data_IF_221642927856
#
_entry.id   IF_221642927856
#
_cell.length_a   1.000
_cell.length_b   1.000
_cell.length_c   1.000
_cell.angle_alpha   90.00
_cell.angle_beta   90.00
_cell.angle_gamma   90.00
#
_symmetry.space_group_name_H-M   'P 1'
#
loop_
_entity.id
_entity.type
_entity.pdbx_description
1 polymer ?
#
# COMPACT_ATOMS: atom_id res chain seq x y z
N UNK A 1 -12.63 -45.76 65.36
CA UNK A 1 -12.55 -46.98 64.20
C UNK A 1 -12.31 -46.40 63.31
N UNK A 2 -11.87 -47.18 61.57
CA UNK A 2 -10.37 -47.54 61.33
C UNK A 2 -11.01 -47.38 59.87
N UNK A 3 -9.64 -47.28 59.18
CA UNK A 3 -8.11 -47.61 58.84
C UNK A 3 -7.41 -46.11 58.27
N UNK A 4 -6.14 -46.01 58.92
CA UNK A 4 -5.02 -46.44 59.05
C UNK A 4 -4.16 -46.34 57.49
N UNK A 5 -3.02 -46.31 57.87
CA UNK A 5 -1.32 -47.32 57.00
C UNK A 5 -1.48 -46.54 55.94
N UNK A 6 0.03 -45.73 55.22
CA UNK A 6 1.41 -46.67 55.54
C UNK A 6 2.54 -45.64 54.84
N UNK A 7 3.59 -45.16 55.67
CA UNK A 7 4.59 -44.79 55.84
C UNK A 7 5.34 -45.63 54.70
N UNK A 8 6.24 -44.62 53.51
CA UNK A 8 6.45 -45.28 52.28
C UNK A 8 8.01 -44.00 51.85
N UNK A 9 9.77 -44.03 52.47
CA UNK A 9 10.83 -44.43 51.33
C UNK A 9 10.88 -44.04 50.58
N UNK A 10 12.10 -42.92 50.86
CA UNK A 10 12.71 -42.44 49.53
C UNK A 10 13.21 -43.35 48.50
N UNK A 11 12.76 -43.56 47.39
CA UNK A 11 13.16 -44.07 46.08
C UNK A 11 13.79 -43.63 45.57
N UNK A 12 15.22 -43.48 45.25
CA UNK A 12 16.19 -43.25 44.40
C UNK A 12 16.23 -43.52 42.88
N UNK A 13 15.35 -42.70 42.34
CA UNK A 13 14.99 -42.57 40.95
C UNK A 13 16.03 -42.56 40.09
N UNK A 14 16.79 -44.11 39.38
CA UNK A 14 17.85 -44.14 38.35
C UNK A 14 18.19 -42.43 37.31
N UNK A 15 19.33 -42.79 37.05
CA UNK A 15 19.60 -42.08 35.83
C UNK A 15 19.49 -42.84 34.57
N UNK A 16 18.20 -42.10 34.11
CA UNK A 16 17.64 -42.75 32.73
C UNK A 16 18.96 -42.32 32.15
N UNK A 17 18.97 -43.15 31.01
CA UNK A 17 20.46 -43.57 30.07
C UNK A 17 20.03 -42.48 28.92
N UNK A 18 21.34 -41.34 28.84
CA UNK A 18 20.73 -40.52 27.98
C UNK A 18 20.98 -41.28 26.43
N UNK A 19 20.24 -41.17 26.16
CA UNK A 19 20.08 -42.21 24.13
C UNK A 19 21.57 -41.81 23.68
N UNK A 20 22.41 -42.41 23.50
CA UNK A 20 23.57 -42.14 22.63
C UNK A 20 23.34 -42.56 20.98
N UNK A 21 22.18 -41.29 20.87
CA UNK A 21 22.20 -40.92 19.27
C UNK A 21 23.56 -40.74 18.50
N UNK A 22 23.51 -41.51 17.30
CA UNK A 22 24.94 -41.20 16.33
C UNK A 22 25.01 -40.08 16.11
N UNK A 23 26.59 -40.07 16.10
CA UNK A 23 27.17 -38.73 16.10
C UNK A 23 26.80 -37.86 14.44
N UNK A 24 26.03 -36.91 15.10
CA UNK A 24 25.45 -36.15 13.71
C UNK A 24 26.80 -35.31 13.26
N UNK A 25 26.58 -35.15 11.86
CA UNK A 25 27.61 -34.10 11.00
C UNK A 25 26.84 -33.03 10.82
N UNK A 26 27.07 -31.96 11.29
CA UNK A 26 26.64 -30.47 11.20
C UNK A 26 27.30 -29.52 10.53
N UNK A 27 26.91 -28.77 9.47
CA UNK A 27 27.66 -28.02 9.22
C UNK A 27 27.11 -26.51 9.73
N UNK A 28 27.95 -25.54 10.20
CA UNK A 28 27.52 -24.04 11.30
C UNK A 28 27.51 -22.75 9.49
N UNK A 29 26.89 -22.04 10.00
CA UNK A 29 26.85 -20.32 9.18
C UNK A 29 26.49 -19.13 10.13
N UNK A 30 27.70 -18.08 9.93
CA UNK A 30 27.24 -17.23 11.11
C UNK A 30 28.27 -16.83 12.13
N UNK A 31 29.13 -17.95 12.02
CA UNK A 31 30.18 -17.47 12.86
C UNK A 31 31.82 -17.19 12.05
N UNK A 32 32.85 -17.64 12.87
CA UNK A 32 34.31 -17.62 12.64
C UNK A 32 34.62 -18.41 11.08
N UNK A 33 35.19 -17.94 10.10
CA UNK A 33 35.51 -18.58 9.16
C UNK A 33 36.05 -19.95 8.97
N UNK A 34 36.72 -20.00 10.23
CA UNK A 34 37.23 -21.34 10.64
C UNK A 34 36.52 -22.41 10.37
N UNK A 35 35.26 -22.59 11.41
CA UNK A 35 34.11 -22.91 11.56
C UNK A 35 33.48 -23.20 10.40
N UNK A 36 32.74 -22.05 9.48
CA UNK A 36 31.36 -22.17 9.12
C UNK A 36 31.81 -23.11 7.67
N UNK A 37 30.85 -23.63 7.08
CA UNK A 37 30.06 -24.77 6.29
C UNK A 37 31.71 -25.91 6.11
N UNK A 38 32.41 -26.30 7.01
CA UNK A 38 33.10 -26.99 7.52
C UNK A 38 31.86 -28.31 8.12
N UNK A 39 32.21 -29.68 7.20
CA UNK A 39 30.99 -30.62 7.92
C UNK A 39 31.84 -30.99 9.14
N UNK A 40 31.09 -31.01 10.20
CA UNK A 40 31.88 -31.39 11.42
C UNK A 40 30.86 -32.09 12.49
N UNK A 41 31.63 -33.57 12.72
CA UNK A 41 31.64 -34.82 13.13
C UNK A 41 30.92 -34.24 15.07
N UNK A 42 29.75 -33.57 15.75
CA UNK A 42 29.69 -33.39 16.90
C UNK A 42 29.59 -34.66 17.58
N UNK A 43 30.56 -34.75 19.21
CA UNK A 43 30.52 -35.76 19.88
C UNK A 43 28.83 -35.96 20.56
N UNK A 44 28.22 -34.89 20.64
CA UNK A 44 26.92 -34.78 21.12
C UNK A 44 26.34 -33.97 20.37
N UNK A 45 24.98 -34.57 20.03
CA UNK A 45 24.14 -33.98 19.43
C UNK A 45 23.65 -32.50 19.86
N UNK A 46 23.07 -31.55 19.13
CA UNK A 46 22.87 -30.38 19.42
C UNK A 46 21.01 -29.96 19.57
N UNK A 47 20.61 -29.56 20.56
CA UNK A 47 19.06 -29.13 21.00
C UNK A 47 18.59 -29.40 19.01
N UNK A 48 17.54 -29.42 18.82
CA UNK A 48 17.05 -29.66 17.54
C UNK A 48 16.57 -28.40 17.27
N UNK A 49 16.43 -27.16 18.14
CA UNK A 49 15.90 -25.74 17.88
C UNK A 49 17.37 -24.83 17.25
N UNK A 50 18.67 -25.43 17.47
CA UNK A 50 19.73 -25.15 17.08
C UNK A 50 19.87 -25.31 15.42
N UNK A 51 19.35 -26.21 15.05
CA UNK A 51 19.31 -26.59 13.54
C UNK A 51 18.42 -25.60 12.72
N UNK A 52 18.34 -25.67 11.19
CA UNK A 52 17.16 -25.22 10.70
C UNK A 52 16.52 -26.55 10.66
N UNK A 53 15.21 -26.91 10.41
CA UNK A 53 14.17 -28.20 10.12
C UNK A 53 14.38 -28.44 8.70
N UNK A 54 14.79 -27.35 7.99
CA UNK A 54 14.72 -27.64 6.43
C UNK A 54 16.25 -27.99 5.78
N UNK A 55 17.03 -27.35 6.47
CA UNK A 55 18.17 -27.49 5.36
C UNK A 55 19.32 -27.71 6.27
N UNK A 56 18.98 -28.44 7.67
CA UNK A 56 20.16 -28.95 8.32
C UNK A 56 20.89 -28.13 9.01
N UNK A 57 21.55 -27.21 8.59
CA UNK A 57 22.74 -26.01 8.90
C UNK A 57 22.30 -25.17 10.29
N UNK A 58 23.45 -25.36 10.64
CA UNK A 58 23.01 -24.77 12.25
C UNK A 58 23.74 -23.64 12.42
N UNK A 59 22.72 -21.73 12.29
CA UNK A 59 22.86 -20.77 12.35
C UNK A 59 23.46 -20.46 13.54
N UNK A 60 23.79 -19.10 13.84
CA UNK A 60 24.17 -18.32 14.56
C UNK A 60 22.50 -17.78 15.47
N UNK A 61 22.01 -17.67 14.58
CA UNK A 61 20.27 -16.93 14.96
C UNK A 61 19.32 -18.36 14.37
N UNK A 62 18.41 -18.83 15.30
CA UNK A 62 17.13 -19.56 14.37
C UNK A 62 15.87 -18.59 14.71
N UNK A 63 15.20 -19.34 13.97
CA UNK A 63 13.60 -18.05 14.26
C UNK A 63 12.90 -19.66 14.33
N UNK A 64 12.48 -19.60 15.29
CA UNK A 64 11.32 -20.55 16.06
C UNK A 64 10.14 -20.04 16.12
N UNK A 65 9.33 -21.26 15.43
CA UNK A 65 7.94 -20.76 15.12
C UNK A 65 6.92 -21.60 16.85
N UNK A 66 5.58 -21.31 16.51
CA UNK A 66 4.79 -21.87 17.84
C UNK A 66 5.00 -23.37 17.50
N UNK A 67 4.69 -23.83 15.96
CA UNK A 67 5.20 -25.48 16.08
C UNK A 67 6.68 -26.19 16.39
N UNK A 68 7.30 -25.46 17.24
CA UNK A 68 8.52 -25.86 17.48
C UNK A 68 9.53 -26.03 16.57
N UNK A 69 9.31 -25.40 15.17
CA UNK A 69 10.10 -25.49 14.34
C UNK A 69 10.95 -24.86 13.97
N UNK A 70 12.48 -24.69 13.83
CA UNK A 70 13.29 -23.64 13.89
C UNK A 70 13.74 -23.52 12.42
N UNK A 71 14.03 -22.10 12.00
CA UNK A 71 14.23 -22.03 10.96
C UNK A 71 15.68 -21.23 10.73
N UNK A 72 17.17 -21.19 10.27
CA UNK A 72 17.56 -20.20 9.66
C UNK A 72 17.09 -19.18 8.86
N UNK A 73 17.85 -18.09 9.37
CA UNK A 73 17.19 -16.60 8.03
C UNK A 73 17.00 -16.70 6.89
N UNK A 74 17.79 -17.47 6.17
CA UNK A 74 17.68 -17.42 5.03
C UNK A 74 16.47 -18.37 4.82
N UNK A 75 16.11 -19.42 5.28
CA UNK A 75 14.57 -19.98 4.86
C UNK A 75 14.04 -20.28 5.28
N UNK A 76 13.93 -19.14 6.38
CA UNK A 76 12.71 -18.30 7.41
C UNK A 76 12.26 -17.26 6.10
N UNK A 77 13.19 -16.28 5.39
CA UNK A 77 12.75 -15.38 4.32
C UNK A 77 12.48 -16.06 3.13
N UNK A 78 12.17 -17.43 2.93
CA UNK A 78 11.52 -18.74 1.81
C UNK A 78 10.38 -18.75 2.29
N UNK A 79 9.70 -19.05 3.10
CA UNK A 79 8.61 -19.26 3.42
C UNK A 79 7.21 -18.55 3.77
N UNK A 80 8.18 -17.51 4.20
CA UNK A 80 7.45 -15.68 4.46
C UNK A 80 6.67 -15.27 3.73
N UNK A 81 5.52 -15.01 3.42
CA UNK A 81 3.93 -14.66 4.19
C UNK A 81 3.73 -16.03 4.07
N UNK A 82 4.16 -17.19 4.33
CA UNK A 82 3.69 -18.60 4.49
C UNK A 82 3.55 -19.26 5.20
N UNK A 83 2.66 -20.32 5.72
CA UNK A 83 3.08 -20.99 6.87
C UNK A 83 4.06 -21.99 6.80
N UNK A 84 4.23 -22.85 8.07
CA UNK A 84 5.36 -23.80 8.34
C UNK A 84 5.46 -24.96 7.39
N UNK A 85 6.19 -25.22 6.49
CA UNK A 85 6.36 -26.01 5.54
C UNK A 85 6.56 -27.67 5.84
N UNK A 86 6.49 -27.64 6.98
CA UNK A 86 6.52 -28.96 8.04
C UNK A 86 5.68 -29.49 7.81
N UNK A 87 4.66 -28.86 8.97
CA UNK A 87 2.99 -29.50 9.21
C UNK A 87 1.97 -28.24 8.86
N UNK A 88 2.07 -27.53 7.87
CA UNK A 88 0.95 -26.55 8.03
C UNK A 88 0.35 -25.37 8.40
N UNK A 89 0.78 -25.41 9.97
CA UNK A 89 0.57 -24.47 10.70
C UNK A 89 1.22 -22.81 10.27
N UNK A 90 0.08 -21.88 10.62
CA UNK A 90 -0.02 -20.50 10.30
C UNK A 90 0.63 -20.07 11.57
N UNK A 91 1.46 -18.77 11.46
CA UNK A 91 2.14 -17.88 12.49
C UNK A 91 1.98 -16.44 12.46
N UNK A 92 1.93 -15.49 13.20
CA UNK A 92 2.11 -14.58 12.96
C UNK A 92 3.76 -13.65 13.45
N UNK A 93 4.02 -13.08 13.31
CA UNK A 93 5.50 -12.48 12.92
C UNK A 93 5.90 -12.09 14.33
N UNK A 94 4.57 -11.70 15.58
CA UNK A 94 4.96 -11.90 16.88
C UNK A 94 4.87 -13.00 17.83
N UNK A 95 4.71 -13.88 16.70
CA UNK A 95 4.92 -15.27 17.65
C UNK A 95 6.18 -15.98 17.10
N UNK A 96 7.02 -15.33 16.71
CA UNK A 96 8.28 -16.50 16.16
C UNK A 96 9.57 -15.84 16.91
N UNK A 97 9.85 -16.88 17.66
CA UNK A 97 10.29 -16.56 18.35
C UNK A 97 12.11 -16.17 18.37
N UNK A 98 12.96 -15.68 18.52
CA UNK A 98 14.19 -15.54 18.00
C UNK A 98 15.65 -16.22 19.12
N UNK A 99 16.24 -17.02 18.22
CA UNK A 99 17.27 -17.45 19.30
C UNK A 99 18.41 -17.47 18.72
N UNK A 100 18.74 -16.58 19.68
CA UNK A 100 21.03 -16.93 19.22
C UNK A 100 21.56 -18.05 19.59
N UNK A 101 22.40 -18.44 18.89
CA UNK A 101 23.76 -19.17 19.81
C UNK A 101 24.64 -18.74 18.88
N UNK A 102 25.23 -18.13 20.53
CA UNK A 102 26.69 -17.59 20.53
C UNK A 102 27.87 -18.66 20.22
N UNK A 103 29.29 -17.98 19.30
CA UNK A 103 29.72 -18.71 18.83
C UNK A 103 30.90 -19.34 20.49
N UNK A 104 31.08 -18.48 21.47
CA UNK A 104 31.70 -19.24 22.75
C UNK A 104 30.86 -20.67 23.21
N UNK A 105 29.27 -20.77 23.24
CA UNK A 105 28.25 -21.68 23.22
C UNK A 105 28.65 -23.11 21.99
N UNK A 106 29.00 -22.64 20.94
CA UNK A 106 29.39 -23.82 20.03
C UNK A 106 31.05 -23.88 19.96
N UNK A 107 32.02 -22.94 20.41
CA UNK A 107 33.74 -23.07 20.52
C UNK A 107 33.47 -24.12 21.33
N UNK A 108 32.64 -24.57 22.71
CA UNK A 108 32.81 -25.63 23.91
C UNK A 108 32.59 -26.60 23.66
N UNK A 109 31.80 -26.92 22.31
CA UNK A 109 31.16 -28.49 21.77
C UNK A 109 32.22 -29.53 21.21
N UNK A 110 31.92 -30.48 22.17
CA UNK A 110 32.95 -31.52 21.74
C UNK A 110 33.05 -32.02 20.26
N UNK A 111 33.76 -32.31 19.47
CA UNK A 111 33.58 -33.00 17.83
C UNK A 111 34.99 -33.49 18.04
N UNK A 112 34.77 -34.53 16.80
CA UNK A 112 36.24 -34.77 16.21
C UNK A 112 36.93 -34.06 15.11
N UNK A 113 37.97 -34.23 14.81
CA UNK A 113 39.12 -33.69 13.73
C UNK A 113 38.17 -34.10 12.32
N UNK A 114 38.28 -32.43 11.31
CA UNK A 114 37.63 -32.65 10.27
C UNK A 114 38.60 -33.68 9.55
N UNK A 115 39.81 -34.37 9.64
CA UNK A 115 40.43 -35.07 9.22
C UNK A 115 40.20 -37.10 9.59
N UNK A 116 38.97 -37.11 10.62
CA UNK A 116 39.10 -38.32 11.30
C UNK A 116 38.00 -39.38 10.27
N UNK A 117 37.95 -39.10 9.24
CA UNK A 117 37.50 -40.13 7.99
C UNK A 117 38.79 -40.74 7.36
N UNK A 118 39.65 -39.80 7.66
CA UNK A 118 41.62 -39.51 6.85
C UNK A 118 42.13 -40.89 8.31
N UNK A 119 41.39 -40.86 9.35
CA UNK A 119 41.88 -41.94 10.33
C UNK A 119 43.18 -40.94 11.59
N UNK A 120 42.26 -39.78 11.75
CA UNK A 120 42.72 -39.01 12.60
C UNK A 120 41.86 -39.20 14.14
N UNK A 121 42.36 -39.61 14.89
CA UNK A 121 41.74 -40.22 16.12
C UNK A 121 41.50 -39.08 17.48
N UNK A 122 42.11 -37.38 16.83
CA UNK A 122 42.19 -36.25 17.64
C UNK A 122 40.33 -36.09 18.27
N UNK A 123 40.01 -35.71 19.50
CA UNK A 123 38.79 -35.45 19.90
C UNK A 123 38.39 -34.19 20.70
N UNK A 124 38.12 -33.17 20.61
CA UNK A 124 38.16 -32.03 21.55
C UNK A 124 37.03 -31.32 21.23
N UNK A 125 37.76 -30.36 22.26
CA UNK A 125 36.30 -28.61 22.02
C UNK A 125 36.54 -28.12 20.62
N UNK A 126 35.59 -27.55 20.10
CA UNK A 126 35.55 -27.18 18.65
C UNK A 126 37.03 -26.28 18.28
N UNK A 127 36.97 -25.27 19.92
CA UNK A 127 37.89 -24.54 19.76
C UNK A 127 39.62 -25.47 19.34
N UNK A 128 39.91 -26.45 20.33
CA UNK A 128 40.83 -26.87 20.16
C UNK A 128 41.05 -28.13 18.89
N UNK A 129 40.09 -28.21 18.37
CA UNK A 129 39.93 -29.07 16.84
C UNK A 129 39.88 -27.95 16.01
N UNK A 130 40.00 -26.83 16.12
CA UNK A 130 40.11 -25.73 14.96
C UNK A 130 42.23 -25.90 15.33
N UNK A 131 42.46 -25.55 16.20
CA UNK A 131 44.13 -25.27 16.67
C UNK A 131 44.92 -26.57 15.92
N UNK A 132 44.51 -27.76 16.63
CA UNK A 132 45.16 -28.93 16.37
C UNK A 132 44.74 -29.24 14.69
N UNK A 133 43.65 -28.64 13.89
CA UNK A 133 43.55 -28.73 12.53
C UNK A 133 44.71 -28.08 11.88
N UNK A 134 44.73 -26.48 12.08
CA UNK A 134 45.25 -25.92 11.45
C UNK A 134 46.89 -25.69 11.83
N UNK A 135 47.58 -26.53 13.16
CA UNK A 135 48.90 -26.24 13.41
C UNK A 135 49.38 -27.86 13.63
N UNK A 136 48.55 -28.80 14.23
CA UNK A 136 49.25 -29.80 14.57
C UNK A 136 48.86 -31.50 13.65
N UNK A 137 47.68 -31.17 12.53
CA UNK A 137 47.33 -32.30 12.15
C UNK A 137 48.19 -33.11 10.86
N UNK A 138 48.54 -34.31 10.96
CA UNK A 138 49.55 -34.86 10.13
C UNK A 138 48.66 -35.59 9.29
N UNK A 139 47.43 -35.58 9.37
CA UNK A 139 46.38 -36.42 8.55
C UNK A 139 45.61 -35.66 7.64
N UNK A 140 46.30 -34.19 7.11
CA UNK A 140 46.00 -33.37 5.79
C UNK A 140 46.12 -33.69 4.72
N UNK A 141 45.51 -33.60 3.97
CA UNK A 141 46.10 -33.96 2.23
C UNK A 141 46.91 -32.92 1.62
N UNK A 142 47.88 -33.52 0.76
CA UNK A 142 48.66 -32.68 -0.23
C UNK A 142 48.74 -33.27 -1.03
N UNK A 143 48.94 -32.15 -2.73
CA UNK A 143 49.12 -33.22 -3.83
C UNK A 143 50.85 -32.85 -3.84
N UNK A 144 51.26 -34.13 -4.25
CA UNK A 144 52.65 -34.60 -4.13
C UNK A 144 53.22 -33.99 -5.87
N UNK A 145 54.42 -32.88 -5.48
CA UNK A 145 54.65 -31.94 -6.45
C UNK A 145 55.33 -32.95 -7.34
N UNK A 146 55.33 -34.09 -7.65
CA UNK A 146 56.21 -34.94 -8.50
C UNK A 146 54.81 -35.61 -9.26
N UNK A 147 53.84 -36.18 -8.39
CA UNK A 147 52.94 -36.98 -9.96
C UNK A 147 51.24 -36.70 -9.73
N UNK A 148 51.15 -35.30 -8.78
CA UNK A 148 50.32 -34.59 -8.69
C UNK A 148 48.98 -35.77 -7.88
N UNK A 149 49.46 -36.61 -7.32
CA UNK A 149 48.52 -37.33 -6.65
C UNK A 149 48.19 -36.57 -5.18
N UNK A 150 46.81 -37.14 -4.90
CA UNK A 150 46.70 -36.75 -3.16
C UNK A 150 47.56 -37.78 -2.44
N UNK A 151 47.88 -36.92 -1.52
CA UNK A 151 48.92 -38.26 -0.34
C UNK A 151 48.56 -37.50 0.92
N UNK A 152 48.63 -38.49 1.85
CA UNK A 152 48.81 -37.88 3.28
C UNK A 152 50.23 -37.07 3.56
N UNK A 153 49.91 -36.34 4.45
CA UNK A 153 50.94 -35.24 4.72
C UNK A 153 52.17 -36.04 5.59
N UNK A 154 51.38 -36.76 6.38
CA UNK A 154 52.61 -37.44 7.07
C UNK A 154 53.35 -39.01 6.28
N UNK A 155 52.66 -39.35 4.94
CA UNK A 155 52.77 -40.32 4.36
C UNK A 155 53.67 -39.98 2.97
N UNK A 156 54.38 -38.57 2.31
CA UNK A 156 54.46 -37.88 1.69
C UNK A 156 56.23 -38.41 1.92
N UNK A 157 57.02 -38.56 2.56
CA UNK A 157 58.02 -39.01 2.14
C UNK A 157 58.12 -40.77 2.24
N UNK A 158 57.27 -41.37 3.02
CA UNK A 158 56.93 -43.22 2.22
C UNK A 158 56.22 -43.00 0.59
N UNK A 159 55.24 -42.48 0.66
CA UNK A 159 54.59 -42.28 -1.61
C UNK A 159 56.32 -41.93 -2.10
N UNK A 160 57.38 -40.98 -1.67
CA UNK A 160 58.36 -41.00 -2.57
C UNK A 160 59.74 -42.58 -2.41
N UNK A 161 59.28 -43.15 -1.48
CA UNK A 161 60.19 -44.06 -0.73
C UNK A 161 59.43 -45.23 -1.81
N UNK A 162 57.98 -45.48 -1.78
CA UNK A 162 57.72 -46.20 -3.14
C UNK A 162 57.72 -46.20 -4.31
N UNK A 163 58.39 -45.23 -4.77
CA UNK A 163 58.72 -45.00 -6.51
C UNK A 163 57.66 -43.93 -6.98
N UNK A 164 57.38 -42.75 -6.14
CA UNK A 164 56.34 -41.94 -6.97
C UNK A 164 57.32 -41.55 -8.21
N UNK A 165 56.27 -41.92 -8.97
CA UNK A 165 56.33 -41.50 -10.84
C UNK A 165 55.11 -40.25 -11.05
N UNK A 166 55.25 -39.70 -12.18
CA UNK A 166 54.47 -38.94 -13.08
C UNK A 166 53.22 -40.11 -13.86
N UNK A 167 53.70 -41.38 -13.99
CA UNK A 167 52.70 -42.27 -14.56
C UNK A 167 51.64 -43.10 -13.48
N UNK A 168 52.09 -43.18 -12.41
CA UNK A 168 51.63 -44.03 -11.35
C UNK A 168 50.14 -43.81 -10.87
N UNK A 169 49.53 -43.38 -11.62
CA UNK A 169 48.28 -43.57 -11.46
C UNK A 169 48.08 -45.43 -11.83
N UNK A 170 47.47 -46.10 -10.81
CA UNK A 170 47.21 -47.59 -10.91
C UNK A 170 46.16 -47.79 -12.07
N UNK A 171 47.44 -48.61 -13.33
CA UNK A 171 46.03 -49.34 -13.83
C UNK A 171 47.07 -50.70 -14.24
N UNK A 172 45.59 -51.76 -13.81
CA UNK A 172 46.07 -52.94 -13.41
C UNK A 172 47.01 -53.96 -14.30
N UNK A 173 48.05 -54.40 -14.23
CA UNK A 173 48.80 -55.22 -15.21
C UNK A 173 48.90 -56.49 -15.42
N UNK A 174 47.72 -57.05 -16.11
CA UNK A 174 47.78 -58.48 -16.83
C UNK A 174 47.28 -58.45 -18.70
N UNK A 175 47.32 -57.67 -18.90
CA UNK A 175 47.37 -57.75 -20.66
C UNK A 175 48.83 -57.22 -21.39
N UNK A 176 49.61 -57.47 -21.90
CA UNK A 176 50.14 -57.76 -23.07
C UNK A 176 50.08 -58.75 -24.27
N UNK A 177 48.80 -58.93 -24.66
CA UNK A 177 49.06 -60.68 -25.83
C UNK A 177 47.91 -59.68 -27.04
N UNK A 178 47.54 -58.28 -26.58
CA UNK A 178 46.23 -57.53 -26.89
C UNK A 178 46.18 -56.04 -27.82
N UNK A 179 47.26 -56.07 -28.48
CA UNK A 179 47.80 -54.33 -28.62
C UNK A 179 46.89 -54.21 -29.90
N UNK A 180 46.91 -55.06 -30.90
CA UNK A 180 46.12 -54.66 -32.11
C UNK A 180 44.76 -54.44 -31.78
N UNK A 181 43.81 -55.45 -31.17
CA UNK A 181 42.83 -55.54 -30.48
C UNK A 181 42.14 -54.75 -29.60
N UNK A 182 43.08 -54.15 -28.57
CA UNK A 182 42.94 -52.63 -27.97
C UNK A 182 42.60 -51.46 -28.92
N UNK A 183 43.84 -51.58 -29.65
CA UNK A 183 43.51 -50.13 -30.44
C UNK A 183 42.18 -50.29 -31.48
N UNK A 184 41.86 -51.31 -31.95
CA UNK A 184 40.56 -51.66 -32.38
C UNK A 184 39.53 -51.05 -31.45
N UNK A 185 39.39 -51.74 -29.82
CA UNK A 185 38.13 -51.33 -28.87
C UNK A 185 38.56 -50.35 -28.97
N UNK A 186 39.44 -48.97 -28.59
CA UNK A 186 39.78 -48.04 -28.26
C UNK A 186 39.20 -47.23 -29.19
N UNK A 187 39.15 -47.48 -30.50
CA UNK A 187 38.65 -46.91 -31.48
C UNK A 187 36.89 -46.66 -31.50
N UNK A 188 36.50 -48.13 -31.51
CA UNK A 188 35.05 -48.53 -30.92
C UNK A 188 34.51 -48.28 -30.01
N UNK A 189 35.49 -47.43 -29.03
CA UNK A 189 35.26 -46.70 -27.47
C UNK A 189 34.87 -45.64 -28.27
N UNK A 190 36.10 -45.15 -28.89
CA UNK A 190 36.31 -43.22 -29.34
C UNK A 190 34.66 -43.18 -30.18
N UNK A 191 34.52 -44.15 -31.23
CA UNK A 191 32.98 -44.05 -32.24
C UNK A 191 32.08 -43.44 -31.25
N UNK A 192 31.78 -45.09 -30.16
CA UNK A 192 30.60 -44.82 -29.10
C UNK A 192 30.92 -43.83 -28.58
N UNK A 193 31.57 -43.01 -28.17
CA UNK A 193 31.64 -42.10 -27.44
C UNK A 193 31.26 -40.45 -27.84
N UNK A 194 31.81 -40.11 -30.00
CA UNK A 194 31.64 -39.83 -29.80
C UNK A 194 29.77 -39.65 -30.84
N UNK A 195 29.60 -40.72 -31.08
CA UNK A 195 27.97 -40.69 -30.96
C UNK A 195 27.30 -40.74 -29.69
N UNK A 196 27.25 -40.77 -28.33
CA UNK A 196 27.37 -40.06 -27.47
C UNK A 196 27.06 -38.66 -27.36
N UNK A 197 28.14 -38.43 -27.48
CA UNK A 197 28.25 -36.70 -27.96
C UNK A 197 27.25 -36.37 -28.96
N UNK A 198 27.42 -37.12 -29.68
CA UNK A 198 26.34 -36.14 -30.83
C UNK A 198 24.81 -36.37 -30.48
N UNK A 199 24.74 -37.37 -29.83
CA UNK A 199 23.10 -37.54 -29.15
C UNK A 199 22.90 -36.74 -27.91
N UNK A 200 24.05 -36.05 -27.16
CA UNK A 200 23.76 -35.36 -25.61
C UNK A 200 23.61 -34.24 -26.70
N UNK A 201 24.74 -33.68 -27.69
CA UNK A 201 24.27 -32.37 -28.51
C UNK A 201 23.02 -32.50 -29.10
N UNK A 202 22.68 -32.91 -29.74
CA UNK A 202 21.24 -33.00 -29.91
C UNK A 202 20.21 -32.93 -28.88
N UNK A 203 20.59 -33.59 -27.94
CA UNK A 203 19.11 -33.42 -26.98
C UNK A 203 19.42 -31.66 -26.47
N UNK A 204 20.96 -31.37 -25.80
CA UNK A 204 20.96 -29.87 -25.42
C UNK A 204 20.37 -28.82 -26.65
N UNK A 205 20.87 -29.25 -27.53
CA UNK A 205 19.72 -28.60 -28.91
C UNK A 205 18.61 -28.29 -28.81
N UNK A 206 17.67 -29.78 -28.82
CA UNK A 206 16.40 -29.42 -28.85
C UNK A 206 15.73 -28.95 -27.19
N UNK A 207 16.27 -28.87 -25.78
CA UNK A 207 15.82 -28.57 -24.64
C UNK A 207 16.17 -27.00 -24.73
N UNK A 208 17.38 -26.83 -25.29
CA UNK A 208 17.26 -25.04 -25.50
C UNK A 208 15.89 -24.46 -26.67
N UNK A 209 15.88 -25.35 -27.74
CA UNK A 209 14.98 -24.76 -28.53
C UNK A 209 13.48 -24.66 -27.89
N UNK A 210 13.52 -25.53 -26.99
CA UNK A 210 12.57 -26.07 -25.83
C UNK A 210 12.20 -24.81 -25.00
N UNK A 211 13.22 -24.33 -24.17
CA UNK A 211 13.04 -23.57 -23.18
C UNK A 211 13.04 -22.10 -24.17
N UNK A 212 13.88 -21.60 -25.11
CA UNK A 212 13.15 -20.36 -25.87
C UNK A 212 11.99 -20.17 -26.22
N UNK A 213 11.27 -21.43 -26.57
CA UNK A 213 9.78 -20.86 -26.75
C UNK A 213 8.84 -20.90 -25.76
N UNK A 214 9.20 -21.68 -24.79
CA UNK A 214 8.61 -21.64 -23.27
C UNK A 214 8.59 -20.10 -22.76
N UNK A 215 10.12 -19.62 -22.84
CA UNK A 215 10.65 -18.28 -22.95
C UNK A 215 10.06 -16.78 -23.10
N UNK A 216 9.69 -17.19 -24.76
CA UNK A 216 8.66 -16.44 -25.68
C UNK A 216 7.15 -16.61 -25.80
N UNK A 217 6.72 -18.09 -25.05
CA UNK A 217 5.24 -17.76 -24.54
C UNK A 217 5.18 -16.72 -23.02
N UNK A 218 5.77 -17.28 -21.98
CA UNK A 218 5.57 -16.78 -20.81
C UNK A 218 5.95 -15.05 -20.77
N UNK A 219 6.62 -14.59 -21.94
CA UNK A 219 7.25 -13.17 -22.60
C UNK A 219 6.04 -12.44 -23.26
N UNK A 220 5.04 -13.46 -23.41
CA UNK A 220 3.66 -12.72 -24.46
C UNK A 220 2.48 -12.83 -23.18
N UNK A 221 2.61 -13.94 -22.40
CA UNK A 221 1.90 -13.57 -21.37
C UNK A 221 1.97 -12.63 -20.15
N UNK A 222 3.24 -12.09 -19.67
CA UNK A 222 3.67 -11.19 -18.89
C UNK A 222 3.52 -9.70 -19.87
N UNK A 223 3.37 -9.89 -21.64
CA UNK A 223 3.14 -8.37 -22.13
C UNK A 223 2.17 -8.21 -21.98
N UNK A 224 1.23 -9.48 -22.28
CA UNK A 224 -0.52 -8.67 -22.18
C UNK A 224 -1.03 -8.46 -20.77
N UNK A 225 -0.55 -9.25 -19.56
CA UNK A 225 -0.63 -8.77 -18.02
C UNK A 225 -0.44 -7.38 -18.22
N UNK A 226 1.02 -6.67 -18.52
CA UNK A 226 1.25 -5.45 -18.41
C UNK A 226 0.61 -4.68 -19.15
N UNK A 227 -0.05 -5.43 -20.39
CA UNK A 227 -0.99 -4.62 -21.15
C UNK A 227 -2.45 -3.96 -20.27
N UNK A 228 -3.13 -4.94 -19.35
CA UNK A 228 -3.77 -4.76 -18.98
C UNK A 228 -4.06 -4.16 -17.58
N UNK A 229 -2.59 -4.28 -17.42
CA UNK A 229 -2.47 -3.85 -15.88
C UNK A 229 -2.44 -2.12 -16.35
N UNK A 230 -2.14 -1.63 -17.54
CA UNK A 230 -1.82 -0.34 -17.82
C UNK A 230 -3.14 0.59 -17.79
N UNK A 231 -4.28 -0.35 -18.33
CA UNK A 231 -5.39 -0.22 -18.75
C UNK A 231 -5.92 0.21 -17.48
N UNK A 232 -5.89 -0.96 -16.94
CA UNK A 232 -6.88 -0.74 -15.04
C UNK A 232 -6.03 0.54 -14.58
N UNK A 233 -4.62 1.23 -14.77
CA UNK A 233 -4.16 1.96 -14.08
C UNK A 233 -4.50 3.57 -14.58
N UNK A 234 -4.87 3.60 -15.62
CA UNK A 234 -5.19 4.39 -16.72
C UNK A 234 -6.72 4.87 -15.95
N UNK A 235 -7.23 3.59 -16.33
CA UNK A 235 -9.03 4.13 -15.71
C UNK A 235 -9.36 4.53 -14.30
N UNK A 236 -8.27 3.99 -13.07
CA UNK A 236 -8.06 4.35 -11.84
C UNK A 236 -7.33 5.70 -11.46
N UNK A 237 -6.71 6.33 -12.24
CA UNK A 237 -6.65 7.44 -12.62
C UNK A 237 -7.10 8.69 -12.99
N UNK A 238 -8.24 8.12 -14.58
CA UNK A 238 -9.39 9.04 -14.38
C UNK A 238 -10.20 9.04 -13.37
N UNK A 239 -10.61 7.78 -12.61
CA UNK A 239 -11.64 8.08 -11.42
C UNK A 239 -11.08 8.64 -10.11
N UNK A 240 -9.58 8.60 -9.78
CA UNK A 240 -8.76 9.74 -9.00
C UNK A 240 -8.92 11.30 -9.72
N UNK A 241 -8.84 11.29 -10.59
CA UNK A 241 -8.97 13.06 -11.06
C UNK A 241 -10.36 13.08 -11.08
N UNK A 242 -12.00 12.71 -11.03
CA UNK A 242 -12.89 12.48 -10.75
C UNK A 242 -12.90 12.82 -9.40
N UNK A 243 -12.88 12.46 -8.38
CA UNK A 243 -12.79 12.38 -6.96
C UNK A 243 -12.32 13.61 -6.58
N UNK A 244 -10.88 13.90 -7.25
CA UNK A 244 -9.94 14.93 -6.97
C UNK A 244 -11.06 16.47 -7.57
N UNK A 245 -11.77 16.66 -8.51
CA UNK A 245 -12.83 16.90 -8.80
C UNK A 245 -13.70 17.42 -8.02
N UNK A 246 -14.34 16.91 -7.57
CA UNK A 246 -15.59 16.51 -7.04
C UNK A 246 -15.08 16.94 -5.24
N UNK A 247 -14.16 16.98 -4.90
CA UNK A 247 -13.68 16.87 -3.57
C UNK A 247 -13.06 18.48 -3.49
N UNK A 248 -12.59 19.01 -4.86
CA UNK A 248 -12.00 20.39 -4.63
C UNK A 248 -13.21 21.04 -4.46
N UNK A 249 -14.67 20.94 -5.80
CA UNK A 249 -15.97 21.82 -5.78
C UNK A 249 -16.31 21.32 -4.25
N UNK A 250 -16.26 20.19 -3.51
CA UNK A 250 -16.89 20.44 -2.42
C UNK A 250 -16.36 21.10 -1.04
N UNK A 251 -15.15 21.26 -1.38
CA UNK A 251 -14.06 21.93 -0.84
C UNK A 251 -14.39 23.60 -0.69
N UNK A 252 -14.81 23.96 -2.03
CA UNK A 252 -14.99 25.58 -2.68
C UNK A 252 -16.46 25.89 -2.12
N UNK A 253 -17.60 24.44 -2.23
CA UNK A 253 -18.76 25.06 -1.62
C UNK A 253 -18.31 25.43 0.32
N UNK A 254 -17.67 24.54 1.21
CA UNK A 254 -17.86 24.92 2.08
C UNK A 254 -16.83 25.94 2.56
N UNK A 255 -16.08 26.50 1.81
CA UNK A 255 -15.40 27.47 1.91
C UNK A 255 -16.39 28.66 1.59
N UNK A 256 -17.07 28.45 0.57
CA UNK A 256 -18.06 29.82 0.15
C UNK A 256 -19.12 29.81 1.71
N UNK A 257 -19.73 28.66 2.17
CA UNK A 257 -20.48 28.57 3.45
C UNK A 257 -19.38 28.72 4.26
N UNK A 258 -18.90 28.89 5.08
CA UNK A 258 -17.70 28.99 5.52
C UNK A 258 -17.71 30.95 5.64
N UNK A 259 -17.13 31.74 4.77
CA UNK A 259 -17.08 32.83 4.34
C UNK A 259 -18.73 33.68 4.80
N UNK A 260 -19.45 32.77 4.85
CA UNK A 260 -20.88 33.18 5.07
C UNK A 260 -21.53 32.93 6.37
N UNK A 261 -20.38 32.28 7.05
CA UNK A 261 -21.16 32.36 9.38
C UNK A 261 -20.84 33.32 9.43
N UNK A 262 -20.11 34.71 9.12
CA UNK A 262 -20.39 35.72 9.73
C UNK A 262 -21.69 36.86 9.85
N UNK A 263 -22.01 36.37 8.42
CA UNK A 263 -23.63 36.83 8.53
C UNK A 263 -24.53 36.12 8.97
N UNK A 264 -24.52 34.15 8.92
CA UNK A 264 -25.15 33.23 9.69
C UNK A 264 -24.85 34.06 11.62
N UNK A 265 -23.59 34.21 12.15
CA UNK A 265 -23.78 34.46 13.13
C UNK A 265 -24.57 35.77 13.39
N UNK A 266 -24.22 36.93 12.89
CA UNK A 266 -25.22 37.76 13.28
C UNK A 266 -27.07 37.61 13.18
N UNK A 267 -27.13 36.57 12.27
CA UNK A 267 -28.30 36.17 12.35
C UNK A 267 -29.08 35.00 13.07
N UNK A 268 -28.09 34.83 14.62
CA UNK A 268 -28.41 33.58 15.29
C UNK A 268 -29.43 33.66 16.42
N UNK A 269 -29.70 34.98 16.82
CA UNK A 269 -31.01 35.11 17.38
C UNK A 269 -32.48 35.57 16.71
N UNK A 270 -32.06 35.50 15.36
CA UNK A 270 -33.04 35.88 14.21
C UNK A 270 -33.61 34.32 13.78
N UNK A 271 -32.50 33.47 13.38
CA UNK A 271 -32.79 32.08 12.72
C UNK A 271 -33.66 31.59 13.83
N UNK A 272 -33.32 31.43 15.36
CA UNK A 272 -33.85 30.91 16.29
C UNK A 272 -35.73 31.13 16.09
N UNK A 273 -36.06 32.10 15.82
CA UNK A 273 -37.76 32.63 15.27
C UNK A 273 -38.22 31.68 14.05
N UNK A 274 -37.30 31.78 12.95
CA UNK A 274 -37.42 31.35 11.62
C UNK A 274 -37.65 30.09 11.30
N UNK A 275 -36.32 29.22 11.87
CA UNK A 275 -36.00 28.10 11.53
C UNK A 275 -37.05 26.86 11.66
N UNK A 276 -38.15 27.12 12.40
CA UNK A 276 -39.17 26.22 13.12
C UNK A 276 -40.35 25.90 11.27
N UNK A 277 -40.47 26.91 10.39
CA UNK A 277 -41.26 27.08 9.88
C UNK A 277 -40.62 27.05 7.49
N UNK A 278 -39.19 27.58 8.07
CA UNK A 278 -39.18 27.99 6.58
C UNK A 278 -37.95 27.35 5.40
N UNK A 279 -36.62 26.78 5.99
CA UNK A 279 -35.99 26.56 5.22
C UNK A 279 -35.71 25.34 4.61
N UNK A 280 -35.46 25.07 3.08
CA UNK A 280 -34.73 24.58 2.52
C UNK A 280 -33.84 25.24 1.58
N UNK A 281 -32.58 24.80 1.98
CA UNK A 281 -31.69 26.13 1.48
C UNK A 281 -31.03 24.22 0.24
N UNK A 282 -30.97 24.96 -1.19
CA UNK A 282 -30.60 24.62 -2.38
C UNK A 282 -29.53 25.24 -3.09
N UNK A 283 -28.88 24.27 -4.15
CA UNK A 283 -28.12 25.25 -5.06
C UNK A 283 -29.19 26.21 -5.54
N UNK A 284 -30.44 25.53 -6.11
CA UNK A 284 -31.31 26.55 -7.02
C UNK A 284 -31.80 27.50 -5.69
N UNK A 285 -32.02 28.21 -5.14
CA UNK A 285 -32.30 28.68 -3.87
C UNK A 285 -31.49 29.49 -2.92
N UNK A 286 -31.34 30.88 -3.20
CA UNK A 286 -30.65 32.08 -2.00
C UNK A 286 -31.69 32.50 -1.62
N UNK A 287 -30.68 33.09 0.04
CA UNK A 287 -32.23 34.05 0.93
C UNK A 287 -30.90 34.83 1.05
N UNK A 288 -32.19 36.06 1.13
CA UNK A 288 -31.49 37.81 1.80
C UNK A 288 -32.12 38.38 2.57
N UNK A 289 -31.44 38.58 3.79
CA UNK A 289 -32.05 39.50 4.46
C UNK A 289 -31.55 40.80 4.49
N UNK A 290 -32.49 41.41 4.19
CA UNK A 290 -32.63 43.46 3.89
C UNK A 290 -32.69 43.95 5.62
N UNK A 291 -31.67 44.33 6.22
CA UNK A 291 -31.65 45.23 7.51
C UNK A 291 -32.33 46.85 7.28
N UNK A 292 -32.33 47.56 8.01
CA UNK A 292 -32.20 48.89 8.40
C UNK A 292 -33.50 49.11 7.51
N UNK A 293 -34.51 48.61 7.46
CA UNK A 293 -36.12 48.81 6.50
C UNK A 293 -36.57 50.16 6.42
N UNK A 294 -36.81 50.64 7.86
CA UNK A 294 -36.92 51.86 8.12
C UNK A 294 -36.47 52.84 7.98
N UNK A 295 -34.98 52.93 7.65
CA UNK A 295 -34.00 53.84 7.85
C UNK A 295 -34.14 54.39 5.57
N UNK A 296 -34.10 53.02 4.87
CA UNK A 296 -34.08 53.07 3.85
C UNK A 296 -35.76 53.89 3.17
N UNK A 297 -37.29 53.14 3.92
CA UNK A 297 -38.03 54.15 3.86
C UNK A 297 -38.21 55.64 4.09
N UNK A 298 -37.46 55.90 4.94
CA UNK A 298 -37.00 57.54 5.01
C UNK A 298 -36.34 58.01 4.13
N UNK A 299 -35.43 57.53 3.77
CA UNK A 299 -34.26 58.10 2.80
C UNK A 299 -34.74 57.72 1.55
N UNK A 300 -35.88 57.26 1.23
CA UNK A 300 -36.71 56.92 -0.53
C UNK A 300 -37.60 58.13 -0.07
N UNK A 301 -38.64 58.55 1.14
CA UNK A 301 -39.29 59.48 1.35
C UNK A 301 -38.78 61.29 0.87
N UNK A 302 -37.39 61.22 1.30
CA UNK A 302 -36.72 62.23 0.70
C UNK A 302 -35.87 62.18 -0.38
N UNK A 303 -35.56 61.59 -0.96
CA UNK A 303 -34.63 61.18 -1.90
C UNK A 303 -35.19 60.85 -3.47
N UNK A 304 -36.89 60.51 -3.15
CA UNK A 304 -37.49 59.37 -4.23
C UNK A 304 -37.18 58.63 -4.43
N UNK A 305 -36.41 58.02 -4.11
CA UNK A 305 -36.00 56.40 -4.19
C UNK A 305 -34.55 55.92 -3.43
N UNK A 306 -34.58 54.92 -3.13
CA UNK A 306 -32.83 54.17 -2.58
C UNK A 306 -32.96 52.96 -2.94
N UNK A 307 -31.75 52.34 -3.35
CA UNK A 307 -31.66 51.32 -3.89
C UNK A 307 -30.43 50.57 -2.68
N UNK A 308 -31.30 49.05 -2.20
CA UNK A 308 -29.99 48.59 -1.62
C UNK A 308 -29.99 47.17 -2.27
N UNK A 309 -28.50 46.64 -2.22
CA UNK A 309 -28.07 45.42 -2.96
C UNK A 309 -28.00 44.50 -2.27
N UNK A 310 -28.00 43.13 -2.30
CA UNK A 310 -27.32 41.94 -1.56
C UNK A 310 -25.87 41.97 -2.12
N UNK A 311 -25.34 41.12 -1.33
CA UNK A 311 -24.05 40.42 -1.45
C UNK A 311 -23.56 39.66 -2.87
N UNK A 312 -22.81 39.25 -3.91
CA UNK A 312 -23.03 38.22 -4.80
C UNK A 312 -23.07 36.83 -4.71
N UNK A 313 -24.03 36.02 -5.20
CA UNK A 313 -24.64 34.86 -5.01
C UNK A 313 -24.36 34.25 -6.23
N UNK A 314 -24.22 32.81 -6.14
CA UNK A 314 -24.14 32.00 -7.72
C UNK A 314 -25.39 31.07 -7.25
N UNK A 315 -26.41 31.26 -7.85
CA UNK A 315 -27.50 31.03 -8.71
C UNK A 315 -27.37 29.86 -9.79
N UNK A 316 -27.99 28.42 -9.90
CA UNK A 316 -27.51 27.71 -11.43
C UNK A 316 -26.22 28.00 -12.10
N UNK A 317 -25.17 28.25 -11.17
CA UNK A 317 -23.83 28.43 -11.66
C UNK A 317 -23.70 29.81 -12.39
N UNK A 318 -24.55 30.54 -12.15
CA UNK A 318 -24.43 32.28 -12.89
C UNK A 318 -23.90 32.74 -11.03
N UNK A 319 -23.26 33.85 -11.45
CA UNK A 319 -23.21 34.95 -10.89
C UNK A 319 -24.08 35.88 -10.49
N UNK A 320 -24.79 36.23 -9.88
CA UNK A 320 -25.85 37.24 -9.65
C UNK A 320 -26.17 37.99 -8.20
N UNK A 321 -26.60 38.86 -8.00
CA UNK A 321 -27.59 39.58 -6.75
C UNK A 321 -28.61 39.65 -6.93
N UNK A 322 -29.37 40.25 -5.63
CA UNK A 322 -30.74 40.81 -5.31
C UNK A 322 -30.60 42.55 -5.45
N UNK A 323 -31.54 43.19 -6.04
CA UNK A 323 -31.28 44.81 -5.29
C UNK A 323 -33.16 44.79 -5.08
N UNK A 324 -32.98 45.38 -3.75
CA UNK A 324 -34.49 45.74 -3.25
C UNK A 324 -34.09 47.71 -3.18
N UNK A 325 -35.45 48.15 -4.10
CA UNK A 325 -35.47 49.36 -4.15
C UNK A 325 -36.84 49.98 -3.74
N UNK A 326 -36.43 50.94 -3.20
CA UNK A 326 -37.94 51.31 -2.50
C UNK A 326 -37.80 53.06 -3.28
N UNK A 327 -38.88 53.20 -3.78
CA UNK A 327 -39.72 54.74 -4.56
C UNK A 327 -40.79 54.95 -4.10
N UNK A 328 -40.96 56.22 -3.83
CA UNK A 328 -41.72 56.84 -3.61
C UNK A 328 -43.09 57.19 -4.60
N UNK A 329 -44.30 56.98 -4.10
CA UNK A 329 -45.14 56.69 -4.94
C UNK A 329 -46.52 57.52 -4.24
N UNK A 330 -46.39 58.94 -4.56
CA UNK A 330 -47.21 59.74 -3.80
C UNK A 330 -46.74 60.30 -2.51
N UNK A 331 -47.75 59.71 -1.63
CA UNK A 331 -47.48 59.71 0.06
C UNK A 331 -46.60 58.84 0.41
N UNK A 332 -46.97 57.64 -0.38
CA UNK A 332 -46.42 56.42 0.17
C UNK A 332 -44.63 55.96 -0.20
N UNK A 333 -44.17 54.51 -0.13
CA UNK A 333 -42.67 54.08 -0.72
C UNK A 333 -43.44 52.79 -0.69
N UNK A 334 -42.81 52.44 -1.75
CA UNK A 334 -43.23 51.07 -2.69
C UNK A 334 -42.04 50.27 -2.59
N UNK A 335 -42.14 48.90 -2.52
CA UNK A 335 -40.85 48.04 -2.49
C UNK A 335 -40.67 47.23 -3.63
N UNK A 336 -39.48 47.63 -4.41
CA UNK A 336 -39.43 46.37 -5.43
C UNK A 336 -38.24 45.83 -5.39
N UNK A 337 -38.60 44.66 -5.91
CA UNK A 337 -37.18 43.53 -6.14
C UNK A 337 -36.93 43.18 -7.99
N UNK A 338 -35.57 43.11 -7.80
CA UNK A 338 -35.01 43.28 -8.98
C UNK A 338 -33.91 41.89 -8.89
N UNK A 339 -33.96 40.95 -10.04
CA UNK A 339 -32.49 40.28 -10.22
C UNK A 339 -31.41 40.98 -11.40
N UNK A 340 -30.18 40.82 -10.64
CA UNK A 340 -29.09 41.55 -11.83
C UNK A 340 -28.43 40.35 -11.83
N UNK A 341 -28.06 39.90 -13.04
CA UNK A 341 -26.93 39.25 -13.47
C UNK A 341 -25.38 39.89 -13.18
N UNK A 342 -24.74 38.87 -12.96
CA UNK A 342 -23.10 39.52 -12.14
C UNK A 342 -21.82 38.98 -12.93
N UNK A 343 -21.11 39.76 -13.25
CA UNK A 343 -19.56 39.19 -13.92
C UNK A 343 -19.11 38.21 -12.94
N UNK A 344 -19.05 37.22 -13.52
CA UNK A 344 -18.63 35.83 -12.64
C UNK A 344 -16.87 35.35 -12.97
N UNK A 345 -16.39 34.59 -12.38
CA UNK A 345 -15.01 34.14 -12.55
C UNK A 345 -15.26 32.78 -13.89
N UNK A 346 -16.44 32.16 -13.83
CA UNK A 346 -16.73 31.21 -14.57
C UNK A 346 -17.56 31.61 -15.97
N UNK A 347 -17.93 32.68 -15.98
CA UNK A 347 -18.77 33.48 -16.88
C UNK A 347 -18.16 32.86 -18.78
N UNK A 348 -16.79 32.32 -18.64
CA UNK A 348 -16.16 31.67 -20.31
C UNK A 348 -16.97 30.17 -20.23
N UNK A 349 -17.42 28.90 -19.41
CA UNK A 349 -18.08 27.80 -19.16
C UNK A 349 -19.18 27.51 -19.22
N UNK A 350 -20.09 29.09 -19.06
CA UNK A 350 -21.61 29.13 -19.04
C UNK A 350 -22.28 29.64 -20.40
N UNK A 351 -23.74 29.28 -20.42
CA UNK A 351 -24.39 29.03 -21.75
C UNK A 351 -25.02 30.84 -21.67
N UNK A 352 -24.87 31.10 -22.53
CA UNK A 352 -25.54 33.15 -23.10
C UNK A 352 -26.05 33.02 -23.86
N UNK A 353 -26.95 33.89 -23.73
CA UNK A 353 -27.66 34.85 -22.47
C UNK A 353 -28.41 33.67 -21.32
N UNK A 354 -27.98 34.33 -20.30
CA UNK A 354 -28.94 33.87 -19.03
C UNK A 354 -30.01 33.34 -19.01
N UNK A 355 -30.81 32.05 -18.74
CA UNK A 355 -31.85 31.26 -19.64
C UNK A 355 -32.67 31.08 -18.70
N UNK A 356 -32.41 31.20 -17.34
CA UNK A 356 -33.04 29.80 -16.28
C UNK A 356 -34.46 31.28 -15.67
N UNK A 357 -35.58 30.50 -15.64
CA UNK A 357 -36.96 31.05 -15.01
C UNK A 357 -36.09 31.24 -13.39
N UNK A 358 -36.15 32.35 -12.78
CA UNK A 358 -36.19 32.93 -11.23
C UNK A 358 -37.46 33.55 -10.60
N UNK A 359 -37.78 32.79 -9.41
CA UNK A 359 -38.42 33.18 -8.93
C UNK A 359 -38.01 33.91 -7.74
N UNK A 360 -38.50 35.35 -7.58
CA UNK A 360 -38.29 35.89 -6.19
C UNK A 360 -39.30 36.04 -5.47
N UNK A 361 -39.02 36.41 -3.87
CA UNK A 361 -40.27 36.31 -2.98
C UNK A 361 -40.19 37.23 -2.03
N UNK A 362 -40.96 37.73 -1.09
CA UNK A 362 -41.03 38.46 0.02
C UNK A 362 -41.80 37.35 0.83
N UNK A 363 -40.42 36.85 1.74
CA UNK A 363 -41.59 35.69 2.61
C UNK A 363 -41.99 36.40 3.74
N UNK A 364 -43.55 35.99 3.81
CA UNK A 364 -44.43 36.41 5.03
C UNK A 364 -43.66 35.61 6.39
N UNK A 365 -43.41 36.09 7.46
CA UNK A 365 -42.98 35.91 8.45
C UNK A 365 -43.57 34.65 9.34
N UNK A 366 -44.78 34.52 9.44
CA UNK A 366 -45.52 33.13 10.29
C UNK A 366 -46.51 32.72 9.11
N UNK A 367 -47.05 33.00 8.21
CA UNK A 367 -47.64 32.20 7.17
C UNK A 367 -47.17 32.18 5.81
N UNK A 368 -47.10 31.14 5.64
CA UNK A 368 -46.21 30.72 3.99
C UNK A 368 -47.30 31.12 2.59
N UNK A 369 -48.61 30.98 2.94
CA UNK A 369 -49.50 31.54 2.31
C UNK A 369 -49.57 32.74 1.61
N UNK A 370 -49.24 34.00 2.47
CA UNK A 370 -49.36 35.08 2.17
C UNK A 370 -47.83 35.22 1.95
N UNK A 371 -46.91 34.51 1.31
CA UNK A 371 -45.18 34.66 0.98
C UNK A 371 -46.02 35.71 -1.06
N UNK A 372 -45.64 36.77 -1.01
CA UNK A 372 -45.34 37.56 -2.36
C UNK A 372 -44.46 37.06 -2.75
N UNK A 373 -44.66 36.61 -4.28
CA UNK A 373 -43.96 36.10 -5.43
C UNK A 373 -43.87 37.24 -6.71
N UNK A 374 -42.72 37.00 -7.81
CA UNK A 374 -42.61 37.46 -8.92
C UNK A 374 -41.90 36.62 -9.54
N UNK A 375 -42.17 36.16 -10.61
CA UNK A 375 -41.31 35.54 -11.50
C UNK A 375 -40.55 36.28 -12.48
N UNK A 376 -39.82 35.71 -13.17
CA UNK A 376 -38.81 36.79 -13.97
C UNK A 376 -38.29 35.52 -15.71
N UNK A 377 -38.49 35.67 -16.58
CA UNK A 377 -38.59 34.19 -17.63
C UNK A 377 -37.21 35.17 -18.80
N UNK A 378 -36.21 35.13 -18.51
CA UNK A 378 -35.49 35.53 -19.45
C UNK A 378 -35.83 35.54 -21.10
N UNK A 379 -36.29 33.88 -21.60
CA UNK A 379 -37.08 33.95 -22.95
C UNK A 379 -37.95 34.54 -23.30
N UNK A 380 -39.09 34.86 -22.62
CA UNK A 380 -40.04 35.65 -22.65
C UNK A 380 -40.11 37.25 -22.19
N UNK A 381 -38.65 37.69 -21.85
CA UNK A 381 -38.39 39.24 -21.32
C UNK A 381 -38.49 40.06 -22.47
N UNK A 382 -39.19 41.47 -22.24
CA UNK A 382 -39.00 42.78 -22.64
C UNK A 382 -37.82 43.07 -22.77
N UNK A 383 -37.09 43.09 -21.45
CA UNK A 383 -35.79 43.36 -21.11
C UNK A 383 -34.58 42.68 -21.79
N UNK A 384 -34.22 42.23 -22.66
CA UNK A 384 -33.27 40.43 -23.15
C UNK A 384 -31.45 41.60 -22.30
N UNK A 385 -31.60 42.47 -22.75
CA UNK A 385 -30.12 42.93 -22.33
C UNK A 385 -29.89 42.76 -20.66
N UNK A 386 -30.64 42.46 -19.64
CA UNK A 386 -30.42 42.31 -18.53
C UNK A 386 -29.39 40.72 -18.21
N UNK A 387 -30.02 40.15 -19.47
CA UNK A 387 -29.53 38.39 -19.53
C UNK A 387 -28.27 38.25 -20.26
N UNK A 388 -27.53 39.08 -20.97
CA UNK A 388 -26.13 39.02 -21.47
C UNK A 388 -25.41 38.82 -20.63
N UNK A 389 -23.88 38.24 -21.69
CA UNK A 389 -22.77 38.24 -20.72
C UNK A 389 -22.05 39.61 -19.98
N UNK A 390 -22.39 39.64 -19.05
CA UNK A 390 -22.00 40.71 -18.56
C UNK A 390 -20.60 40.94 -19.07
N UNK A 391 -20.18 42.44 -19.38
CA UNK A 391 -19.04 43.06 -19.45
C UNK A 391 -19.10 43.73 -18.63
N UNK A 392 -19.52 44.54 -17.96
CA UNK A 392 -19.16 45.26 -16.75
C UNK A 392 -19.76 44.63 -15.47
N UNK A 393 -19.08 45.28 -13.97
CA UNK A 393 -19.82 44.25 -13.00
C UNK A 393 -21.06 43.56 -12.76
N UNK A 394 -21.71 44.29 -13.49
CA UNK A 394 -23.37 43.67 -13.36
C UNK A 394 -24.43 44.29 -14.29
N UNK A 395 -25.64 43.49 -14.87
CA UNK A 395 -25.76 44.00 -15.71
C UNK A 395 -27.36 44.49 -15.28
N UNK A 396 -28.10 45.55 -15.68
CA UNK A 396 -29.28 46.08 -15.37
C UNK A 396 -30.44 44.85 -14.83
N UNK A 397 -31.19 44.96 -14.05
CA UNK A 397 -31.61 43.84 -13.22
C UNK A 397 -33.04 43.64 -13.44
N UNK A 398 -33.85 42.73 -14.25
CA UNK A 398 -35.38 42.68 -14.08
C UNK A 398 -36.13 42.19 -12.90
N UNK A 399 -37.72 43.07 -12.73
CA UNK A 399 -38.27 42.53 -11.73
C UNK A 399 -39.37 43.68 -11.27
N UNK A 400 -39.06 43.56 -10.15
CA UNK A 400 -40.43 45.33 -10.04
C UNK A 400 -41.38 44.76 -8.99
N UNK A 401 -42.63 45.79 -8.38
CA UNK A 401 -43.05 45.94 -7.60
C UNK A 401 -43.88 44.54 -6.90
N UNK A 402 -43.24 44.44 -5.21
CA UNK A 402 -43.60 43.42 -4.37
C UNK A 402 -44.68 43.69 -3.39
N UNK A 403 -44.40 45.14 -2.74
CA UNK A 403 -45.08 45.60 -1.70
C UNK A 403 -45.35 47.29 -1.86
N UNK A 404 -46.73 47.30 -1.87
CA UNK A 404 -47.17 48.90 -1.91
C UNK A 404 -47.24 49.69 -0.86
N UNK A 405 -46.61 50.73 -0.70
CA UNK A 405 -46.94 51.80 1.00
C UNK A 405 -47.06 50.74 2.01
N UNK A 406 -47.96 50.48 2.84
CA UNK A 406 -47.80 49.85 4.17
C UNK A 406 -48.47 48.41 3.62
N UNK A 407 -48.33 47.82 2.82
CA UNK A 407 -48.54 46.66 2.64
C UNK A 407 -47.14 46.00 2.76
N UNK A 408 -46.09 46.41 2.67
CA UNK A 408 -44.65 46.12 2.90
C UNK A 408 -44.66 45.58 4.63
N UNK A 409 -45.50 46.40 5.94
CA UNK A 409 -45.24 46.04 7.13
C UNK A 409 -45.39 44.95 7.63
N UNK A 410 -46.63 43.90 6.79
CA UNK A 410 -46.49 42.53 6.97
C UNK A 410 -45.76 41.45 6.79
N UNK A 411 -44.45 41.71 6.04
CA UNK A 411 -43.39 41.24 5.67
C UNK A 411 -42.31 41.70 6.53
N UNK A 412 -42.57 43.16 7.43
CA UNK A 412 -41.25 43.08 8.02
C UNK A 412 -41.32 43.12 8.97
N UNK A 413 -39.86 42.38 10.04
CA UNK A 413 -40.14 41.99 11.22
C UNK A 413 -38.45 42.26 12.07
N UNK A 414 -38.89 43.73 12.53
CA UNK A 414 -37.44 43.79 13.57
C UNK A 414 -36.92 44.48 12.80
N UNK A 415 -37.36 45.33 12.03
CA UNK A 415 -36.39 46.34 10.98
C UNK A 415 -35.99 45.48 9.89
N UNK A 416 -35.92 44.52 9.58
CA UNK A 416 -35.98 43.33 8.56
C UNK A 416 -36.53 43.41 7.29
N UNK A 417 -36.23 42.87 6.24
CA UNK A 417 -37.13 41.47 5.60
C UNK A 417 -36.67 40.81 5.11
N UNK A 418 -36.95 39.56 4.92
CA UNK A 418 -36.62 38.27 4.51
C UNK A 418 -37.27 38.05 2.85
N UNK A 419 -36.20 37.81 2.24
CA UNK A 419 -35.94 37.61 0.69
C UNK A 419 -35.15 36.25 0.04
N UNK A 420 -36.08 35.87 -1.32
CA UNK A 420 -35.34 34.83 -1.78
C UNK A 420 -35.52 34.99 -2.85
N UNK A 421 -34.35 34.35 -3.86
CA UNK A 421 -34.32 34.09 -5.44
C UNK A 421 -34.34 32.53 -5.46
N UNK A 422 -35.28 31.66 -6.09
CA UNK A 422 -34.96 30.29 -6.60
C UNK A 422 -34.91 29.78 -8.48
N UNK A 423 -34.58 29.05 -8.59
CA UNK A 423 -34.76 28.23 -10.06
C UNK A 423 -35.85 27.81 -10.10
N UNK A 424 -36.48 27.76 -10.89
CA UNK A 424 -37.95 26.94 -11.19
C UNK A 424 -38.29 26.45 -12.32
N UNK A 425 -38.46 25.09 -12.71
CA UNK A 425 -38.26 24.04 -13.62
C UNK A 425 -39.45 24.77 -14.65
N UNK A 426 -40.88 24.40 -14.09
CA UNK A 426 -42.00 25.03 -14.88
C UNK A 426 -42.70 26.67 -14.25
N UNK A 427 -43.51 26.93 -15.08
CA UNK A 427 -44.10 27.82 -14.88
C UNK A 427 -45.04 28.14 -13.32
N UNK A 428 -45.40 29.08 -12.98
CA UNK A 428 -45.57 29.13 -11.57
C UNK A 428 -46.98 29.35 -10.68
#
# INVERSE_FOLDING_TARGET
MPQAVKTGSLSTSTMTTVDEGTPSVKCFAGFSCAINWRPTKLVANLQRIRSCSLCGVVPNETRVLPCSHAFCASCFRAIHPGGCPIDGSSFADSDVNRMEFSEEQLLTRQAHCWNADNGCEFVGSLQDVSLHFDDDCDFHYVNCTRCNGYVLRRDILEHYRQGCRKENYPANTKAQLNVASDIMRSGKAAEATLARLADIQASLSDSLNRLSRETLVGMRDVQSSVAAQTRLLSELKEKQNEVDRSCTTNINNLDALVRGFPAIIRHRDWMRKVASTAFSISRDKVCWVAGDIERHRDAARQNSGVQVVSDKFLLAGYTARLCLKFAKSGSSVDAHLFFNVCRGPDDNSLVWPFHRRVKMCFIHPSDRSKTKARGIDPSSSSYPHCYYRPVEEHNTGEGGIMAEGSALDDYVVGNTLLLTAEVVATEW
#
